data_IF_202632935748
#
_entry.id   IF_202632935748
#
_cell.length_a   1.000
_cell.length_b   1.000
_cell.length_c   1.000
_cell.angle_alpha   90.00
_cell.angle_beta   90.00
_cell.angle_gamma   90.00
#
_symmetry.space_group_name_H-M   'P 1'
#
loop_
_entity.id
_entity.type
_entity.pdbx_description
1 polymer ?
#
# COMPACT_ATOMS: atom_id res chain seq x y z
N UNK A 1 26.36 3.79 -8.02
CA UNK A 1 26.84 3.03 -9.09
C UNK A 1 25.82 2.90 -10.15
N UNK A 2 24.50 2.56 -9.89
CA UNK A 2 23.61 2.28 -11.10
C UNK A 2 23.54 0.99 -11.11
N UNK A 3 24.23 -0.05 -11.19
CA UNK A 3 24.16 -1.90 -10.83
C UNK A 3 23.10 -1.89 -10.25
N UNK A 4 22.08 -3.02 -10.91
CA UNK A 4 20.78 -3.18 -9.81
C UNK A 4 21.97 -5.29 -9.21
N UNK A 5 21.67 -5.18 -8.04
CA UNK A 5 22.06 -6.80 -7.35
C UNK A 5 20.83 -7.24 -6.96
N UNK A 6 20.64 -8.91 -7.40
CA UNK A 6 20.00 -9.78 -6.75
C UNK A 6 20.03 -9.35 -5.09
N UNK A 7 19.04 -8.87 -4.45
CA UNK A 7 18.54 -9.42 -2.96
C UNK A 7 17.99 -10.58 -2.37
N UNK A 8 17.18 -10.66 -2.98
CA UNK A 8 16.20 -12.04 -2.76
C UNK A 8 15.35 -12.67 -3.94
N UNK A 9 14.54 -13.59 -3.47
CA UNK A 9 13.50 -14.58 -4.27
C UNK A 9 12.58 -14.54 -3.34
N UNK A 10 11.40 -14.56 -3.82
CA UNK A 10 10.17 -14.78 -2.90
C UNK A 10 9.54 -15.56 -3.84
N UNK A 11 9.03 -16.85 -2.89
CA UNK A 11 8.55 -17.51 -3.98
C UNK A 11 6.90 -17.52 -3.22
N UNK A 12 6.52 -16.49 -3.28
CA UNK A 12 5.14 -16.38 -2.90
C UNK A 12 4.79 -14.61 -3.15
N UNK A 13 3.44 -14.65 -3.32
CA UNK A 13 3.03 -12.76 -3.76
C UNK A 13 3.59 -12.08 -2.33
N UNK A 14 4.26 -10.83 -2.91
CA UNK A 14 4.75 -9.51 -1.84
C UNK A 14 3.83 -8.33 -1.69
N UNK A 15 4.16 -8.02 -0.68
CA UNK A 15 3.43 -6.83 -0.35
C UNK A 15 2.15 -6.02 -1.13
N UNK A 16 3.44 -5.33 -1.82
CA UNK A 16 2.57 -4.37 -2.94
C UNK A 16 2.22 -5.08 -4.28
N UNK A 17 1.79 -6.23 -4.28
CA UNK A 17 1.14 -7.08 -5.45
C UNK A 17 -0.04 -6.07 -5.99
N UNK A 18 -0.87 -5.66 -4.64
CA UNK A 18 -1.99 -4.86 -5.46
C UNK A 18 -2.00 -4.03 -6.33
N UNK A 19 -0.81 -2.74 -6.16
CA UNK A 19 0.24 -1.93 -7.06
C UNK A 19 0.10 -2.36 -8.05
N UNK A 20 0.50 -3.74 -8.30
CA UNK A 20 0.66 -4.06 -9.80
C UNK A 20 -0.52 -4.47 -10.68
N UNK A 21 -1.06 -4.64 -9.75
CA UNK A 21 -2.82 -5.06 -10.55
C UNK A 21 -2.91 -4.02 -10.71
N UNK A 22 -3.44 -2.33 -9.95
CA UNK A 22 -3.35 -1.16 -10.34
C UNK A 22 -2.77 -0.85 -11.33
N UNK A 23 -1.70 -1.28 -11.33
CA UNK A 23 -0.82 -0.60 -12.39
C UNK A 23 -1.03 -1.59 -14.10
N UNK A 24 -1.78 -2.27 -14.10
CA UNK A 24 -2.25 -3.41 -14.98
C UNK A 24 -1.22 -4.42 -14.87
N UNK A 25 -0.97 -4.92 -14.27
CA UNK A 25 -0.55 -6.85 -14.29
C UNK A 25 -1.11 -6.85 -13.25
N UNK A 26 -1.97 -7.93 -13.37
CA UNK A 26 -2.82 -9.05 -13.01
C UNK A 26 -1.83 -10.40 -12.69
N UNK A 27 -1.10 -10.63 -11.79
CA UNK A 27 -0.42 -11.61 -11.38
C UNK A 27 -1.16 -12.64 -10.88
N UNK A 28 -2.34 -12.43 -9.76
CA UNK A 28 -3.33 -13.50 -9.68
C UNK A 28 -3.62 -14.37 -10.88
N UNK A 29 -4.43 -13.62 -11.84
CA UNK A 29 -4.68 -14.39 -13.35
C UNK A 29 -3.69 -15.16 -13.94
N UNK A 30 -2.27 -14.22 -13.89
CA UNK A 30 -1.36 -14.95 -14.72
C UNK A 30 -1.21 -16.55 -14.09
N UNK A 31 -1.01 -16.26 -12.53
CA UNK A 31 -0.51 -17.66 -12.07
C UNK A 31 -1.85 -18.36 -11.92
N UNK A 32 -2.50 -18.36 -12.30
CA UNK A 32 -4.30 -19.18 -12.62
C UNK A 32 -3.76 -19.66 -13.67
N UNK A 33 -3.67 -19.24 -14.97
CA UNK A 33 -3.06 -19.52 -16.28
C UNK A 33 -1.99 -20.10 -16.09
N UNK A 34 -0.95 -20.20 -15.70
CA UNK A 34 -0.11 -21.16 -15.76
C UNK A 34 -0.88 -22.69 -14.73
N UNK A 35 -1.05 -22.36 -13.92
CA UNK A 35 -1.07 -23.82 -13.30
C UNK A 35 -2.49 -24.48 -14.25
N UNK A 36 -3.37 -23.58 -15.06
CA UNK A 36 -4.17 -24.57 -15.83
C UNK A 36 -3.64 -24.83 -17.07
N UNK A 37 -2.22 -24.91 -17.11
CA UNK A 37 -1.49 -25.35 -18.75
C UNK A 37 -1.45 -24.37 -19.39
N UNK A 38 -2.58 -23.24 -19.35
CA UNK A 38 -2.57 -21.94 -20.17
C UNK A 38 -1.48 -21.48 -20.74
N UNK A 39 -1.68 -20.43 -21.78
CA UNK A 39 -0.07 -19.92 -22.49
C UNK A 39 -0.32 -18.39 -21.76
N UNK A 40 0.55 -17.57 -21.42
CA UNK A 40 0.88 -16.36 -20.57
C UNK A 40 1.42 -15.64 -21.51
N UNK A 41 0.71 -14.64 -22.12
CA UNK A 41 0.78 -13.32 -23.14
C UNK A 41 1.74 -12.58 -22.59
N UNK A 42 2.62 -12.22 -23.48
CA UNK A 42 3.68 -10.95 -23.04
C UNK A 42 2.65 -9.84 -22.37
N UNK A 43 3.99 -9.44 -21.63
CA UNK A 43 2.83 -8.08 -20.71
C UNK A 43 4.10 -7.08 -20.91
N UNK A 44 3.10 -6.09 -22.29
CA UNK A 44 3.44 -4.97 -22.78
C UNK A 44 4.47 -3.74 -22.36
N UNK A 45 3.66 -3.62 -20.86
CA UNK A 45 4.01 -2.72 -19.88
C UNK A 45 3.43 -2.57 -18.47
N UNK A 46 3.32 -1.76 -18.09
CA UNK A 46 2.59 -1.11 -16.77
C UNK A 46 2.37 0.36 -17.07
N UNK A 47 1.30 0.51 -15.92
CA UNK A 47 1.28 1.92 -15.54
C UNK A 47 2.20 2.70 -14.80
N UNK A 48 2.15 4.00 -15.61
CA UNK A 48 3.28 4.79 -14.21
C UNK A 48 2.50 5.96 -13.82
N UNK A 49 2.85 6.39 -12.17
CA UNK A 49 1.77 7.14 -12.03
C UNK A 49 0.79 6.62 -11.14
N UNK A 50 0.93 5.59 -11.04
CA UNK A 50 -0.39 4.40 -9.78
C UNK A 50 1.08 4.63 -8.55
N UNK A 51 -0.28 4.57 -7.85
CA UNK A 51 0.25 4.85 -6.07
C UNK A 51 -0.83 4.08 -5.18
N UNK A 52 0.04 3.43 -4.50
CA UNK A 52 -0.85 2.31 -3.11
C UNK A 52 -1.17 3.14 -2.44
N UNK A 53 -2.36 3.32 -1.57
CA UNK A 53 -2.64 3.42 -0.26
C UNK A 53 -3.20 2.69 0.32
N UNK A 54 -2.45 2.14 1.91
CA UNK A 54 -3.11 1.74 2.51
C UNK A 54 -3.75 2.59 4.03
N UNK A 55 -5.08 2.41 3.65
CA UNK A 55 -5.42 3.64 4.53
C UNK A 55 -5.19 3.23 6.20
N UNK A 56 -5.70 2.38 6.44
CA UNK A 56 -5.01 1.59 8.22
C UNK A 56 -3.67 2.31 8.28
N UNK A 57 -2.70 1.75 7.41
CA UNK A 57 -1.11 2.53 7.70
C UNK A 57 -1.46 4.31 7.61
N UNK A 58 -2.04 4.75 6.75
CA UNK A 58 -2.56 6.27 7.02
C UNK A 58 -2.70 6.70 8.67
N UNK A 59 -3.71 6.32 8.87
CA UNK A 59 -4.23 5.97 10.57
C UNK A 59 -3.40 6.17 11.13
N UNK A 60 -2.84 4.98 11.18
CA UNK A 60 -1.20 4.64 11.78
C UNK A 60 -0.20 5.59 12.36
N UNK A 61 0.25 6.06 11.22
CA UNK A 61 1.70 7.42 10.79
C UNK A 61 0.33 8.21 11.20
N UNK A 62 -0.81 8.57 10.89
CA UNK A 62 -1.54 10.38 11.52
C UNK A 62 -1.24 10.16 13.27
N UNK A 63 -2.11 8.73 13.50
CA UNK A 63 -2.01 8.65 15.16
C UNK A 63 -0.22 8.90 16.16
N UNK A 64 0.78 7.87 15.17
CA UNK A 64 2.10 8.09 15.74
C UNK A 64 2.95 9.86 16.10
N UNK A 65 2.41 10.40 14.40
CA UNK A 65 2.43 11.95 14.69
C UNK A 65 1.83 12.67 16.08
N UNK A 66 0.31 12.19 16.07
CA UNK A 66 -0.28 13.36 17.28
C UNK A 66 0.20 12.91 18.27
N UNK A 67 0.22 12.06 18.67
CA UNK A 67 0.65 10.96 20.28
C UNK A 67 2.35 11.24 20.40
N UNK A 68 3.38 11.36 19.28
CA UNK A 68 4.60 10.93 19.63
C UNK A 68 5.02 11.65 20.49
N UNK A 69 6.22 11.83 21.18
CA UNK A 69 6.91 12.80 22.14
C UNK A 69 6.62 13.71 21.58
N UNK A 70 6.66 14.74 22.19
CA UNK A 70 6.63 16.47 22.70
C UNK A 70 8.17 16.20 21.95
N UNK A 71 8.45 17.11 21.08
CA UNK A 71 10.11 17.57 20.68
C UNK A 71 10.84 16.76 19.98
N UNK A 72 9.85 15.50 19.91
CA UNK A 72 10.33 14.33 18.63
C UNK A 72 11.36 15.57 17.67
N UNK A 73 10.45 16.45 16.90
CA UNK A 73 10.97 17.27 15.77
C UNK A 73 12.03 18.09 15.65
N UNK A 74 12.75 18.28 17.28
CA UNK A 74 13.73 19.07 17.39
C UNK A 74 15.19 18.34 17.09
N UNK A 75 15.00 16.95 16.83
CA UNK A 75 16.22 16.04 16.57
C UNK A 75 15.90 15.28 15.29
N UNK A 76 14.48 15.84 14.82
CA UNK A 76 14.17 15.09 13.47
C UNK A 76 13.53 16.20 12.94
N UNK A 77 14.13 17.33 12.61
CA UNK A 77 13.20 17.95 11.22
C UNK A 77 12.31 17.98 10.51
N UNK A 78 12.91 17.01 9.61
CA UNK A 78 12.27 16.18 8.36
C UNK A 78 11.00 15.73 8.64
N UNK A 79 10.51 15.41 10.33
CA UNK A 79 8.75 15.15 10.23
C UNK A 79 8.01 15.86 10.14
N UNK A 80 6.92 15.11 9.50
CA UNK A 80 5.41 16.51 9.34
C UNK A 80 5.37 16.90 10.45
N UNK A 81 4.80 18.27 10.71
CA UNK A 81 4.25 18.64 11.71
C UNK A 81 2.14 17.97 11.69
N UNK A 82 2.23 18.35 13.13
CA UNK A 82 0.80 17.65 12.91
C UNK A 82 -0.55 18.20 12.21
N UNK A 83 -0.55 19.62 11.98
CA UNK A 83 -1.05 20.13 10.74
C UNK A 83 -0.97 19.56 9.59
N UNK A 84 0.50 19.25 9.26
CA UNK A 84 1.01 18.70 7.82
C UNK A 84 0.32 17.13 7.65
N UNK A 85 0.41 16.13 8.96
CA UNK A 85 0.03 15.34 8.81
C UNK A 85 -1.28 14.93 8.93
N UNK A 86 -2.17 15.80 9.23
CA UNK A 86 -3.71 16.04 9.24
C UNK A 86 -3.89 16.23 7.84
N UNK A 87 -3.34 17.30 7.31
CA UNK A 87 -3.31 17.85 5.68
C UNK A 87 -3.46 16.39 5.20
N UNK A 88 -2.42 15.78 4.89
CA UNK A 88 -1.89 14.77 4.30
C UNK A 88 -2.85 13.59 4.26
N UNK A 89 -3.39 13.60 5.76
CA UNK A 89 -4.23 12.29 6.03
C UNK A 89 -5.26 12.58 4.61
N UNK A 90 -6.26 14.13 4.84
CA UNK A 90 -7.49 14.49 4.16
C UNK A 90 -7.35 15.01 2.78
N UNK A 91 -6.03 14.61 1.91
CA UNK A 91 -5.84 15.12 0.44
C UNK A 91 -6.00 13.14 0.33
N UNK A 92 -7.30 12.95 0.03
CA UNK A 92 -7.06 10.78 -0.15
C UNK A 92 -6.95 11.10 -2.17
N UNK A 93 -6.90 12.22 -2.72
CA UNK A 93 -7.26 11.76 -4.21
C UNK A 93 -6.57 12.60 -5.16
N UNK A 94 -4.89 12.17 -5.47
CA UNK A 94 -3.80 12.36 -6.31
C UNK A 94 -4.39 11.87 -7.28
N UNK A 95 -4.27 12.49 -8.64
CA UNK A 95 -4.15 10.92 -9.73
C UNK A 95 -2.93 10.44 -9.68
N UNK A 96 -3.99 9.47 -9.97
CA UNK A 96 -3.08 7.85 -9.58
C UNK A 96 -3.20 6.81 -8.29
N UNK A 97 -3.83 7.74 -7.28
CA UNK A 97 -4.08 7.48 -5.85
C UNK A 97 -5.16 6.22 -6.18
N UNK A 98 -4.72 5.16 -5.56
CA UNK A 98 -6.09 3.86 -5.51
C UNK A 98 -5.72 3.16 -4.35
N UNK A 99 -6.79 2.72 -3.22
CA UNK A 99 -6.35 2.01 -1.97
C UNK A 99 -6.13 0.41 -1.99
N UNK A 100 -5.76 0.09 -1.29
CA UNK A 100 -4.88 -1.56 -1.38
C UNK A 100 -5.94 -2.25 -0.77
N UNK A 101 -6.78 -1.95 0.20
CA UNK A 101 -7.66 -3.07 1.12
C UNK A 101 -9.32 -2.40 0.78
N UNK A 102 -9.20 -1.12 0.32
CA UNK A 102 -10.72 -0.28 0.69
C UNK A 102 -11.18 -0.17 -1.20
N UNK A 103 -11.92 -1.54 -1.37
CA UNK A 103 -12.50 -1.18 -2.61
C UNK A 103 -14.07 -1.49 -2.58
N UNK A 104 -14.98 -0.79 -3.26
CA UNK A 104 -16.43 -0.52 -2.90
C UNK A 104 -16.92 -2.15 -3.89
N UNK A 105 -16.17 -2.89 -4.50
CA UNK A 105 -16.52 -4.10 -5.32
C UNK A 105 -16.16 -5.56 -4.82
N UNK A 106 -15.00 -4.96 -3.91
CA UNK A 106 -15.15 -6.35 -2.87
C UNK A 106 -15.33 -5.24 -1.12
N UNK A 107 -15.77 -5.15 -0.60
CA UNK A 107 -15.70 -4.48 0.86
C UNK A 107 -15.20 -5.41 1.10
N UNK A 108 -15.25 -6.63 1.61
CA UNK A 108 -15.05 -7.64 2.62
C UNK A 108 -13.45 -8.04 3.53
N UNK A 109 -12.52 -7.81 2.67
CA UNK A 109 -11.12 -7.56 2.93
C UNK A 109 -10.88 -6.35 3.75
N UNK A 110 -11.80 -5.18 3.29
CA UNK A 110 -11.44 -3.84 4.27
C UNK A 110 -12.30 -4.09 5.68
N UNK A 111 -13.41 -4.87 5.98
CA UNK A 111 -13.82 -4.87 6.88
C UNK A 111 -13.48 -5.97 8.08
N UNK A 112 -12.80 -6.67 7.43
CA UNK A 112 -12.10 -7.59 7.97
C UNK A 112 -11.01 -6.99 8.97
N UNK A 113 -10.24 -6.05 7.78
CA UNK A 113 -9.14 -5.28 8.21
C UNK A 113 -9.18 -4.16 9.37
N UNK A 114 -10.38 -3.92 9.12
CA UNK A 114 -11.19 -2.62 9.99
C UNK A 114 -11.12 -2.86 11.46
N UNK A 115 -11.79 -4.77 11.45
CA UNK A 115 -12.22 -4.96 12.65
C UNK A 115 -10.93 -5.72 13.22
N UNK A 116 -9.91 -6.16 12.55
CA UNK A 116 -8.54 -6.44 13.27
C UNK A 116 -7.64 -5.37 14.04
N UNK A 117 -7.55 -4.59 13.09
CA UNK A 117 -7.50 -2.88 13.53
C UNK A 117 -8.08 -2.84 15.12
N UNK A 118 -9.33 -2.45 14.93
CA UNK A 118 -9.90 -2.02 16.38
C UNK A 118 -10.07 -3.15 17.21
N UNK A 119 -9.25 -4.60 17.32
CA UNK A 119 -9.33 -5.55 18.29
C UNK A 119 -8.05 -5.16 18.41
N UNK A 120 -6.74 -4.69 18.16
CA UNK A 120 -5.88 -4.53 18.37
C UNK A 120 -5.81 -3.47 19.44
N UNK A 121 -6.59 -2.15 19.12
CA UNK A 121 -6.01 -1.20 20.19
C UNK A 121 -7.11 -1.49 21.54
N UNK A 122 -7.89 -2.62 21.66
CA UNK A 122 -8.03 -3.20 23.19
C UNK A 122 -7.33 -4.32 23.99
N UNK A 123 -5.82 -4.76 23.21
CA UNK A 123 -4.69 -5.03 23.68
C UNK A 123 -4.07 -4.35 24.88
#
# INVERSE_FOLDING_TARGET
TGTPYLMEVNGRFWGSLQLAVDAGVDFPELLVRVAEGKDVPPIPGYRIGVRSRWLWGDVDHLLSVLRGPKGLRETHPELPTALGAVARFLVPWRPGDRFEVLRPDDPRPFLRESAEWFRALRK
#
